data_IF_476434756744
#
_entry.id   IF_476434756744
#
_cell.length_a   1.000
_cell.length_b   1.000
_cell.length_c   1.000
_cell.angle_alpha   90.00
_cell.angle_beta   90.00
_cell.angle_gamma   90.00
#
_symmetry.space_group_name_H-M   'P 1'
#
loop_
_entity.id
_entity.type
_entity.pdbx_description
1 polymer ?
#
# COMPACT_ATOMS: atom_id res chain seq x y z
N UNK A 1 12.02 16.65 35.16
CA UNK A 1 10.64 16.16 35.43
C UNK A 1 10.20 15.40 34.48
N UNK A 2 9.87 14.09 34.55
CA UNK A 2 9.72 13.56 33.37
C UNK A 2 7.69 13.44 33.53
N UNK A 3 7.00 13.90 32.43
CA UNK A 3 6.14 14.09 32.02
C UNK A 3 5.44 12.64 32.14
N UNK A 4 4.86 12.14 33.19
CA UNK A 4 4.03 10.79 33.12
C UNK A 4 3.19 10.47 31.73
N UNK A 5 3.67 9.58 31.01
CA UNK A 5 2.60 9.10 30.00
C UNK A 5 1.02 8.91 30.83
N UNK A 6 0.56 10.10 30.52
CA UNK A 6 -0.84 9.84 30.23
C UNK A 6 -1.33 9.44 29.26
N UNK A 7 -1.93 8.05 29.13
CA UNK A 7 -2.46 7.55 28.05
C UNK A 7 -3.46 8.13 27.31
N UNK A 8 -3.22 9.10 26.37
CA UNK A 8 -4.47 9.72 26.03
C UNK A 8 -6.05 8.97 25.96
N UNK A 9 -7.91 9.62 26.31
CA UNK A 9 -8.37 8.80 26.70
C UNK A 9 -8.68 7.78 25.49
N UNK A 10 -8.99 6.90 25.24
CA UNK A 10 -9.68 6.12 23.89
C UNK A 10 -10.99 6.29 23.22
N UNK A 11 -10.96 6.51 22.32
CA UNK A 11 -12.28 7.44 21.51
C UNK A 11 -13.84 6.46 22.33
N UNK A 12 -13.12 5.10 22.13
CA UNK A 12 -14.57 4.48 22.41
C UNK A 12 -14.79 4.91 23.91
N UNK A 13 -14.07 4.60 24.89
CA UNK A 13 -14.37 5.56 25.97
C UNK A 13 -14.88 6.64 25.93
N UNK A 14 -14.19 7.56 25.21
CA UNK A 14 -14.96 9.13 25.15
C UNK A 14 -16.42 8.79 24.88
N UNK A 15 -17.03 8.03 24.00
CA UNK A 15 -17.80 7.94 23.29
C UNK A 15 -19.24 7.20 24.74
N UNK A 16 -18.70 6.52 25.30
CA UNK A 16 -19.67 6.12 26.32
C UNK A 16 -19.85 7.28 27.32
N UNK A 17 -18.46 7.42 27.88
CA UNK A 17 -18.86 8.92 28.67
C UNK A 17 -19.48 10.13 28.51
N UNK A 18 -19.70 10.40 27.09
CA UNK A 18 -20.29 11.17 26.67
C UNK A 18 -22.07 11.31 26.46
N UNK A 19 -22.35 9.83 25.89
CA UNK A 19 -23.57 8.97 26.13
C UNK A 19 -24.13 9.04 27.91
N UNK A 20 -23.06 8.83 28.84
CA UNK A 20 -23.82 9.01 30.19
C UNK A 20 -24.09 9.93 30.70
N UNK A 21 -22.87 11.35 30.36
CA UNK A 21 -23.28 12.78 30.44
C UNK A 21 -24.50 13.20 30.02
N UNK A 22 -24.77 12.93 29.13
CA UNK A 22 -26.36 13.37 27.87
C UNK A 22 -27.18 12.89 28.74
N UNK A 23 -27.14 11.60 29.73
CA UNK A 23 -28.66 11.27 30.41
C UNK A 23 -29.32 12.36 31.30
N UNK A 24 -28.58 12.55 32.07
CA UNK A 24 -29.06 14.14 33.08
C UNK A 24 -29.69 15.27 32.38
N UNK A 25 -29.09 15.77 31.01
CA UNK A 25 -29.04 16.78 30.45
C UNK A 25 -30.24 17.32 30.32
N UNK A 26 -30.97 18.14 30.32
CA UNK A 26 -32.36 19.07 29.85
C UNK A 26 -32.05 20.02 28.47
N UNK A 27 -31.83 19.38 27.56
CA UNK A 27 -31.41 19.64 26.16
C UNK A 27 -32.68 19.27 25.26
N UNK A 28 -32.44 20.14 23.99
CA UNK A 28 -33.88 20.21 23.18
C UNK A 28 -33.47 18.36 22.32
N UNK A 29 -34.63 17.19 22.91
CA UNK A 29 -34.83 16.39 22.22
C UNK A 29 -34.04 16.30 20.79
N UNK A 30 -33.91 17.18 19.90
CA UNK A 30 -33.50 16.54 18.65
C UNK A 30 -32.31 16.87 18.60
N UNK A 31 -31.87 17.61 19.15
CA UNK A 31 -29.95 17.50 19.93
C UNK A 31 -29.43 16.68 20.22
N UNK A 32 -30.46 16.06 21.43
CA UNK A 32 -29.94 14.95 22.49
C UNK A 32 -29.73 13.81 21.18
N UNK A 33 -30.92 13.49 20.65
CA UNK A 33 -31.52 12.55 19.96
C UNK A 33 -30.78 11.99 18.57
N UNK A 34 -31.52 12.85 18.07
CA UNK A 34 -31.25 12.75 16.38
C UNK A 34 -29.87 13.20 15.91
N UNK A 35 -29.36 14.25 16.38
CA UNK A 35 -28.13 14.94 16.30
C UNK A 35 -26.59 14.07 16.88
N UNK A 36 -26.75 13.95 18.46
CA UNK A 36 -25.76 13.67 19.05
C UNK A 36 -25.67 12.06 19.17
N UNK A 37 -26.69 11.20 19.63
CA UNK A 37 -26.71 9.95 20.05
C UNK A 37 -26.46 8.81 18.74
N UNK A 38 -27.08 9.70 17.62
CA UNK A 38 -27.47 8.86 16.26
C UNK A 38 -25.36 9.13 15.55
N UNK A 39 -25.23 10.47 15.88
CA UNK A 39 -23.78 10.71 15.63
C UNK A 39 -22.63 9.66 16.16
N UNK A 40 -23.12 9.66 17.32
CA UNK A 40 -22.29 8.59 17.99
C UNK A 40 -21.92 7.06 17.85
N UNK A 41 -23.21 6.51 17.62
CA UNK A 41 -23.78 5.37 16.86
C UNK A 41 -22.72 5.19 15.50
N UNK A 42 -22.79 6.09 14.95
CA UNK A 42 -22.53 5.70 13.30
C UNK A 42 -20.50 6.17 13.59
N UNK A 43 -20.60 6.88 14.29
CA UNK A 43 -18.95 6.68 14.60
C UNK A 43 -18.18 5.57 15.61
N UNK A 44 -19.43 5.28 16.63
CA UNK A 44 -19.11 3.58 17.41
C UNK A 44 -18.45 2.89 16.10
N UNK A 45 -20.01 2.76 15.35
CA UNK A 45 -19.73 1.71 13.78
C UNK A 45 -18.14 1.78 13.45
N UNK A 46 -18.37 2.95 12.85
CA UNK A 46 -16.98 3.43 12.46
C UNK A 46 -15.68 2.64 12.92
N UNK A 47 -15.24 3.39 14.36
CA UNK A 47 -14.08 2.74 14.73
C UNK A 47 -14.10 1.55 15.14
N UNK A 48 -15.14 0.63 15.24
CA UNK A 48 -14.94 -0.74 15.54
C UNK A 48 -14.48 -1.50 13.87
N UNK A 49 -15.14 -0.80 13.06
CA UNK A 49 -15.00 -1.50 11.76
C UNK A 49 -13.46 -1.15 11.54
N UNK A 50 -12.77 -0.06 11.74
CA UNK A 50 -11.60 0.53 11.41
C UNK A 50 -10.64 1.47 12.58
N UNK A 51 -10.25 0.59 13.21
CA UNK A 51 -9.95 0.76 14.62
C UNK A 51 -8.62 1.86 14.57
N UNK A 52 -7.81 1.84 13.33
CA UNK A 52 -6.98 2.83 13.58
C UNK A 52 -7.71 4.58 13.04
N UNK A 53 -8.74 4.41 12.90
CA UNK A 53 -9.31 5.87 12.81
C UNK A 53 -9.83 6.78 14.08
N UNK A 54 -10.00 5.71 14.91
CA UNK A 54 -10.55 6.18 16.50
C UNK A 54 -9.00 7.35 17.38
N UNK A 55 -8.13 7.14 16.32
CA UNK A 55 -7.00 8.78 17.00
C UNK A 55 -7.48 9.84 16.34
N UNK A 56 -8.43 9.80 15.35
CA UNK A 56 -8.87 11.06 14.47
C UNK A 56 -9.74 11.70 15.20
N UNK A 57 -10.61 11.51 16.23
CA UNK A 57 -11.95 11.74 16.61
C UNK A 57 -11.71 12.02 18.30
N UNK A 58 -10.71 11.89 18.39
CA UNK A 58 -10.27 12.24 20.39
C UNK A 58 -10.65 13.55 20.41
N UNK A 59 -10.01 14.42 20.13
CA UNK A 59 -9.92 16.16 19.75
C UNK A 59 -11.42 16.34 19.98
N UNK A 60 -12.10 15.95 18.90
CA UNK A 60 -13.93 16.73 18.71
C UNK A 60 -14.58 15.93 19.93
N UNK A 61 -14.20 14.70 20.20
CA UNK A 61 -15.04 13.82 21.05
C UNK A 61 -14.72 14.57 22.55
N UNK A 62 -13.47 14.61 22.74
CA UNK A 62 -13.06 15.68 24.21
C UNK A 62 -13.66 16.97 24.30
N UNK A 63 -13.86 18.07 22.95
CA UNK A 63 -14.05 19.10 22.73
C UNK A 63 -15.82 18.76 22.90
N UNK A 64 -16.56 17.94 23.15
CA UNK A 64 -18.27 17.54 23.21
C UNK A 64 -18.15 17.63 24.43
N UNK A 65 -17.43 16.81 24.81
CA UNK A 65 -17.30 16.02 26.66
C UNK A 65 -17.13 17.03 27.14
N UNK A 66 -16.07 18.18 27.12
CA UNK A 66 -16.09 18.93 27.81
C UNK A 66 -17.47 20.59 27.20
N UNK A 67 -17.71 20.79 26.66
CA UNK A 67 -19.01 21.58 26.37
C UNK A 67 -20.31 21.07 26.93
N UNK A 68 -20.31 19.50 27.00
CA UNK A 68 -21.68 18.74 28.07
C UNK A 68 -21.25 19.04 29.53
N UNK A 69 -19.44 19.14 29.75
CA UNK A 69 -19.51 18.91 31.05
C UNK A 69 -19.71 20.65 31.76
N UNK A 70 -19.43 21.66 30.55
CA UNK A 70 -19.62 23.00 31.03
C UNK A 70 -21.11 23.44 30.44
N UNK A 71 -22.03 22.54 30.80
CA UNK A 71 -23.42 23.09 30.21
C UNK A 71 -24.09 24.41 31.07
N UNK A 72 -23.93 24.29 32.26
CA UNK A 72 -24.64 25.86 33.06
C UNK A 72 -23.70 26.69 32.83
N UNK A 73 -22.36 26.97 32.55
CA UNK A 73 -21.90 27.98 31.80
C UNK A 73 -21.90 28.53 29.92
N UNK A 74 -22.26 27.45 29.34
CA UNK A 74 -22.12 27.69 27.69
C UNK A 74 -23.35 27.41 27.19
N UNK A 75 -24.73 26.50 27.55
CA UNK A 75 -25.79 26.42 27.44
C UNK A 75 -25.80 25.48 26.41
N UNK A 76 -26.70 25.13 25.48
CA UNK A 76 -27.33 23.81 24.99
C UNK A 76 -26.49 24.62 23.40
N UNK A 77 -26.33 25.85 23.66
CA UNK A 77 -25.56 26.65 22.16
C UNK A 77 -24.09 25.96 21.89
N UNK A 78 -23.21 25.53 22.81
CA UNK A 78 -21.79 25.71 23.44
C UNK A 78 -21.47 23.77 22.54
N UNK A 79 -22.55 22.81 23.28
CA UNK A 79 -23.01 21.76 22.85
C UNK A 79 -23.61 21.68 21.11
N UNK A 80 -24.09 22.40 20.72
CA UNK A 80 -24.45 22.43 19.29
C UNK A 80 -23.23 22.57 18.44
N UNK A 81 -22.33 23.37 18.89
CA UNK A 81 -21.34 23.94 17.68
C UNK A 81 -20.41 22.50 18.20
N UNK A 82 -20.13 21.76 19.01
CA UNK A 82 -19.58 21.33 19.29
C UNK A 82 -19.53 19.71 18.43
N UNK A 83 -21.14 19.84 19.04
CA UNK A 83 -21.90 18.57 17.92
C UNK A 83 -21.66 18.50 16.59
N UNK A 84 -21.99 20.14 15.89
CA UNK A 84 -21.58 20.48 14.20
C UNK A 84 -20.74 20.05 13.73
N UNK A 85 -19.65 20.48 14.54
CA UNK A 85 -17.64 20.23 14.46
C UNK A 85 -17.39 18.74 14.37
N UNK A 86 -18.00 18.03 15.40
CA UNK A 86 -17.70 16.61 15.67
C UNK A 86 -18.38 15.89 14.23
N UNK A 87 -20.05 16.47 13.83
CA UNK A 87 -20.50 16.14 12.72
C UNK A 87 -19.87 16.13 11.24
N UNK A 88 -19.57 17.37 11.13
CA UNK A 88 -18.70 17.87 9.78
C UNK A 88 -17.71 17.07 9.56
N UNK A 89 -16.25 16.60 10.77
CA UNK A 89 -15.58 15.96 11.12
C UNK A 89 -15.89 14.43 10.29
N UNK A 90 -16.87 13.81 10.92
CA UNK A 90 -17.89 12.79 10.51
C UNK A 90 -18.05 12.84 9.17
N UNK A 91 -18.31 13.67 8.66
CA UNK A 91 -19.05 13.84 7.38
C UNK A 91 -17.58 13.70 6.44
N UNK A 92 -16.63 14.68 6.82
CA UNK A 92 -15.66 14.62 5.88
C UNK A 92 -14.71 13.55 5.76
N UNK A 93 -14.46 12.81 6.86
CA UNK A 93 -13.93 11.43 7.59
C UNK A 93 -14.72 10.11 5.97
N UNK A 94 -15.77 10.02 6.13
CA UNK A 94 -17.06 9.18 5.56
C UNK A 94 -16.85 9.61 4.17
N UNK A 95 -17.20 10.68 3.85
CA UNK A 95 -16.72 11.58 2.35
C UNK A 95 -15.31 11.15 1.53
N UNK A 96 -14.24 11.84 2.32
CA UNK A 96 -13.25 10.94 2.09
C UNK A 96 -12.66 9.64 1.93
N UNK A 97 -13.46 8.81 3.06
CA UNK A 97 -13.47 7.68 2.66
C UNK A 97 -14.41 7.31 1.80
N UNK A 98 -15.71 7.86 1.41
CA UNK A 98 -16.59 6.90 0.30
C UNK A 98 -15.49 7.76 -0.85
N UNK A 99 -15.12 8.47 -0.92
CA UNK A 99 -14.41 8.92 -2.42
C UNK A 99 -13.04 8.14 -2.25
N UNK A 100 -12.19 7.68 -1.14
CA UNK A 100 -11.46 6.32 -1.36
C UNK A 100 -12.30 5.43 -1.87
N UNK A 101 -13.28 4.73 -1.04
CA UNK A 101 -14.11 3.29 -1.29
C UNK A 101 -14.80 3.46 -2.64
N UNK A 102 -15.38 4.95 -3.37
CA UNK A 102 -15.69 4.85 -4.51
C UNK A 102 -14.55 4.94 -5.53
N UNK A 103 -13.42 5.57 -5.61
CA UNK A 103 -12.13 5.29 -6.27
C UNK A 103 -11.43 4.23 -6.59
N UNK A 104 -12.43 3.40 -4.79
CA UNK A 104 -12.10 1.87 -4.86
C UNK A 104 -13.69 0.94 -5.66
N UNK A 105 -13.74 1.78 -5.73
CA UNK A 105 -15.63 0.69 -6.53
C UNK A 105 -15.40 1.11 -7.96
N UNK A 106 -14.83 2.26 -8.19
CA UNK A 106 -14.60 2.47 -9.76
C UNK A 106 -13.62 1.43 -9.84
N UNK A 107 -12.74 1.49 -9.49
CA UNK A 107 -11.26 0.14 -9.39
C UNK A 107 -12.18 -1.20 -9.34
N UNK A 108 -13.12 -1.32 -8.58
CA UNK A 108 -13.57 -2.51 -8.50
C UNK A 108 -13.91 -3.29 -9.97
N UNK A 109 -14.45 -2.70 -10.74
CA UNK A 109 -14.72 -2.72 -11.75
C UNK A 109 -13.09 -3.43 -12.52
N UNK A 110 -12.42 -3.13 -12.21
CA UNK A 110 -10.66 -3.59 -12.87
C UNK A 110 -9.92 -3.81 -11.89
N UNK A 111 -9.86 -4.98 -11.40
CA UNK A 111 -8.85 -6.25 -11.00
C UNK A 111 -7.78 -5.34 -9.90
N UNK A 112 -8.34 -5.27 -8.78
CA UNK A 112 -7.19 -4.86 -7.41
C UNK A 112 -5.25 -5.29 -8.24
N UNK A 113 -5.17 -3.76 -8.51
CA UNK A 113 -4.05 -3.20 -8.81
C UNK A 113 -2.95 -3.75 -7.73
N UNK A 114 -2.37 -5.09 -6.84
CA UNK A 114 -1.61 -5.74 -6.24
C UNK A 114 -0.20 -4.99 -6.53
N UNK A 115 0.31 -4.28 -6.07
CA UNK A 115 1.21 -3.32 -6.13
C UNK A 115 2.26 -4.19 -5.41
N UNK A 116 3.06 -4.90 -5.53
CA UNK A 116 4.43 -5.81 -4.37
C UNK A 116 5.73 -6.09 -5.05
N UNK A 117 6.40 -5.66 -4.24
CA UNK A 117 8.09 -5.69 -5.22
C UNK A 117 8.77 -6.94 -3.58
N UNK A 118 9.34 -7.85 -4.02
CA UNK A 118 9.77 -9.02 -3.52
C UNK A 118 10.98 -9.23 -4.20
N UNK A 119 12.42 -8.89 -3.15
CA UNK A 119 13.56 -9.02 -3.74
C UNK A 119 14.45 -10.09 -2.67
N UNK A 120 14.89 -10.67 -3.51
CA UNK A 120 15.72 -12.03 -2.53
C UNK A 120 16.70 -12.66 -3.68
N UNK A 121 18.01 -12.73 -2.71
CA UNK A 121 19.00 -13.44 -3.56
C UNK A 121 19.63 -13.04 -5.10
N UNK A 122 19.40 -11.59 -5.08
CA UNK A 122 19.55 -10.88 -6.64
C UNK A 122 17.98 -11.16 -7.74
N UNK A 123 17.16 -11.52 -6.85
CA UNK A 123 16.31 -11.54 -8.23
C UNK A 123 14.45 -11.26 -7.62
N UNK A 124 14.06 -10.09 -8.16
CA UNK A 124 13.18 -9.22 -8.04
C UNK A 124 11.57 -9.56 -8.51
N UNK A 125 10.75 -10.19 -7.60
CA UNK A 125 9.24 -10.26 -7.99
C UNK A 125 8.36 -8.96 -8.20
N UNK A 126 8.22 -8.76 -9.35
CA UNK A 126 7.63 -7.21 -9.26
C UNK A 126 5.85 -7.60 -9.65
N UNK A 127 5.12 -7.15 -8.57
CA UNK A 127 3.57 -7.98 -8.95
C UNK A 127 2.75 -6.24 -9.01
N UNK A 128 1.74 -6.58 -10.30
CA UNK A 128 1.39 -5.37 -10.65
C UNK A 128 -0.32 -5.15 -10.99
N UNK A 129 -1.13 -6.10 -11.34
CA UNK A 129 -2.15 -6.78 -11.38
C UNK A 129 -3.20 -7.73 -10.88
N UNK A 130 -2.21 -8.66 -10.80
CA UNK A 130 -2.85 -10.21 -10.43
C UNK A 130 -2.30 -10.40 -9.03
N UNK A 131 -2.97 -11.01 -8.28
CA UNK A 131 -3.17 -11.61 -6.99
C UNK A 131 -2.01 -12.92 -7.55
N UNK A 132 -0.47 -13.24 -6.91
CA UNK A 132 0.50 -14.23 -7.17
C UNK A 132 0.66 -14.93 -6.19
N UNK A 133 1.16 -16.29 -6.08
CA UNK A 133 2.13 -17.31 -5.42
C UNK A 133 3.49 -16.69 -5.49
N UNK A 134 4.04 -15.36 -4.48
CA UNK A 134 4.85 -14.98 -4.68
C UNK A 134 5.97 -16.29 -4.01
N UNK A 135 5.74 -16.68 -3.29
CA UNK A 135 6.92 -17.65 -2.86
C UNK A 135 6.73 -18.82 -3.74
N UNK A 136 5.94 -19.41 -4.63
CA UNK A 136 6.04 -20.48 -5.53
C UNK A 136 6.82 -19.67 -7.05
N UNK A 137 6.79 -18.32 -7.08
CA UNK A 137 7.72 -17.61 -8.01
C UNK A 137 8.72 -17.07 -7.79
N UNK A 138 9.35 -16.96 -6.67
CA UNK A 138 10.67 -16.44 -6.43
C UNK A 138 11.34 -18.04 -5.95
N UNK A 139 10.81 -19.32 -6.25
CA UNK A 139 10.90 -20.53 -6.29
C UNK A 139 11.40 -20.88 -7.63
N UNK A 140 10.87 -20.64 -8.22
CA UNK A 140 10.68 -20.77 -9.83
C UNK A 140 11.67 -19.65 -10.46
N UNK A 141 11.90 -18.67 -9.82
CA UNK A 141 13.42 -18.00 -10.39
C UNK A 141 14.24 -18.46 -9.56
N UNK A 142 14.44 -19.09 -8.96
CA UNK A 142 15.63 -19.43 -8.26
C UNK A 142 15.72 -20.65 -8.95
N UNK A 143 15.00 -21.58 -9.20
CA UNK A 143 15.50 -23.03 -9.94
C UNK A 143 15.66 -22.53 -11.71
N UNK A 144 15.28 -21.23 -12.14
CA UNK A 144 15.79 -20.44 -13.26
C UNK A 144 17.35 -20.35 -13.46
N UNK A 145 17.25 -19.59 -12.17
CA UNK A 145 18.82 -19.52 -11.60
C UNK A 145 19.88 -20.60 -11.56
N UNK A 146 19.47 -21.29 -11.13
CA UNK A 146 20.17 -23.17 -10.76
C UNK A 146 20.34 -23.67 -12.52
N UNK A 147 19.22 -23.35 -13.60
CA UNK A 147 19.43 -24.10 -14.66
C UNK A 147 20.30 -23.09 -15.55
N UNK A 148 20.26 -21.84 -15.55
CA UNK A 148 21.51 -21.24 -15.74
C UNK A 148 23.21 -21.55 -15.71
N UNK A 149 23.19 -21.85 -14.50
CA UNK A 149 24.66 -22.34 -13.75
C UNK A 149 24.74 -23.78 -14.61
N UNK A 150 23.86 -24.71 -14.39
CA UNK A 150 23.53 -25.61 -14.82
C UNK A 150 24.20 -25.21 -17.00
N UNK A 151 23.51 -24.95 -17.32
CA UNK A 151 24.00 -24.72 -19.02
C UNK A 151 25.13 -24.48 -18.89
N UNK A 152 25.46 -23.03 -18.43
CA UNK A 152 26.88 -22.52 -18.76
C UNK A 152 27.95 -23.76 -18.24
N UNK A 153 27.63 -24.84 -17.42
CA UNK A 153 28.65 -25.94 -17.12
C UNK A 153 28.86 -26.89 -18.37
N UNK A 154 27.41 -27.27 -18.90
CA UNK A 154 27.17 -28.30 -19.93
C UNK A 154 27.52 -27.63 -21.37
N UNK A 155 27.37 -26.55 -21.57
CA UNK A 155 28.04 -25.70 -22.67
C UNK A 155 28.95 -26.15 -23.41
N UNK A 156 29.15 -26.26 -24.22
CA UNK A 156 30.69 -26.84 -24.98
C UNK A 156 31.30 -25.53 -25.30
N UNK A 157 32.85 -25.08 -25.74
CA UNK A 157 33.82 -24.30 -26.03
C UNK A 157 33.37 -23.29 -27.15
N UNK A 158 32.41 -24.00 -27.81
CA UNK A 158 31.90 -23.65 -29.19
C UNK A 158 31.18 -22.28 -28.91
N UNK A 159 29.84 -22.77 -28.02
CA UNK A 159 28.88 -22.02 -27.75
C UNK A 159 28.59 -21.00 -25.93
N UNK A 160 29.83 -21.50 -25.64
CA UNK A 160 29.85 -20.82 -23.88
C UNK A 160 29.87 -19.70 -24.08
N UNK A 161 29.99 -19.00 -25.45
CA UNK A 161 30.17 -17.05 -25.37
C UNK A 161 29.08 -16.57 -25.20
N UNK A 162 28.18 -17.30 -26.61
CA UNK A 162 26.45 -17.02 -26.60
C UNK A 162 25.91 -17.46 -25.43
N UNK A 163 25.84 -18.74 -24.97
CA UNK A 163 25.88 -19.09 -23.38
C UNK A 163 25.80 -18.26 -22.62
N UNK A 164 26.44 -17.47 -22.47
CA UNK A 164 27.15 -16.50 -21.19
C UNK A 164 26.33 -15.25 -21.39
N UNK A 165 26.33 -14.74 -22.58
CA UNK A 165 25.78 -13.28 -22.87
C UNK A 165 24.43 -13.50 -22.69
N UNK A 166 23.80 -14.79 -23.04
CA UNK A 166 22.21 -15.21 -22.61
C UNK A 166 21.93 -15.52 -20.96
N UNK A 167 23.07 -15.72 -20.47
CA UNK A 167 22.55 -16.37 -19.13
C UNK A 167 22.97 -14.47 -18.24
N UNK A 168 23.96 -13.93 -19.15
CA UNK A 168 24.34 -12.42 -18.52
C UNK A 168 23.07 -11.31 -18.32
N UNK A 169 22.27 -11.53 -19.29
CA UNK A 169 21.57 -10.60 -20.26
C UNK A 169 19.65 -11.50 -19.41
N UNK A 170 19.68 -12.69 -18.93
CA UNK A 170 18.31 -13.00 -18.22
C UNK A 170 18.96 -12.70 -16.55
N UNK A 171 20.07 -12.74 -16.29
CA UNK A 171 20.65 -12.41 -14.80
C UNK A 171 20.05 -10.85 -14.55
N UNK A 172 20.40 -9.92 -15.34
CA UNK A 172 19.78 -8.40 -15.23
C UNK A 172 18.70 -8.90 -15.50
N UNK A 173 17.65 -9.18 -16.14
CA UNK A 173 16.47 -9.44 -16.25
C UNK A 173 15.48 -9.88 -14.57
N UNK A 174 16.43 -10.78 -14.21
CA UNK A 174 15.66 -11.25 -12.93
C UNK A 174 16.05 -10.42 -12.03
N UNK A 175 17.10 -9.74 -11.66
CA UNK A 175 17.49 -8.19 -11.28
C UNK A 175 16.23 -7.49 -11.10
N UNK A 176 15.46 -6.96 -12.08
CA UNK A 176 14.72 -6.27 -12.66
C UNK A 176 13.17 -6.41 -12.21
N UNK A 177 12.70 -7.93 -12.70
CA UNK A 177 11.60 -8.26 -12.88
C UNK A 177 11.47 -9.87 -13.10
N UNK A 178 11.89 -10.87 -12.24
CA UNK A 178 11.85 -12.43 -12.18
C UNK A 178 10.52 -12.98 -12.55
N UNK A 179 9.37 -11.97 -12.65
CA UNK A 179 8.16 -12.63 -13.86
C UNK A 179 8.52 -12.32 -15.35
N UNK A 180 9.40 -11.62 -15.94
CA UNK A 180 9.76 -11.38 -17.02
C UNK A 180 10.62 -12.25 -17.87
N UNK A 181 11.62 -12.54 -17.06
CA UNK A 181 13.10 -13.56 -16.66
C UNK A 181 12.57 -15.25 -16.71
N UNK A 182 11.12 -15.45 -16.13
CA UNK A 182 10.44 -17.13 -16.16
C UNK A 182 10.00 -16.97 -17.20
N UNK A 183 9.86 -16.15 -18.55
CA UNK A 183 9.28 -16.07 -19.43
C UNK A 183 10.24 -17.22 -20.59
N UNK A 184 11.05 -17.14 -20.46
CA UNK A 184 12.41 -17.87 -20.66
C UNK A 184 12.85 -19.47 -20.51
N UNK A 185 12.26 -19.55 -19.91
CA UNK A 185 12.57 -20.80 -18.80
C UNK A 185 12.38 -22.16 -19.73
N UNK A 186 11.09 -22.20 -20.53
CA UNK A 186 11.30 -22.85 -21.57
C UNK A 186 12.24 -22.83 -22.90
N UNK A 187 12.35 -22.17 -23.01
CA UNK A 187 13.38 -21.87 -23.92
C UNK A 187 14.85 -22.10 -23.46
N UNK A 188 15.29 -21.96 -22.22
CA UNK A 188 16.62 -22.41 -21.73
C UNK A 188 16.26 -24.18 -21.14
N UNK A 189 15.70 -24.50 -21.12
CA UNK A 189 14.86 -25.89 -21.21
C UNK A 189 15.21 -26.43 -22.10
N UNK A 190 14.60 -25.94 -23.57
CA UNK A 190 15.33 -26.67 -24.60
C UNK A 190 16.51 -26.59 -25.50
N UNK A 191 17.09 -25.46 -24.79
CA UNK A 191 18.69 -25.19 -25.46
C UNK A 191 19.43 -26.42 -24.46
N UNK A 192 19.19 -26.41 -23.22
CA UNK A 192 20.02 -26.81 -22.16
C UNK A 192 19.74 -28.60 -22.88
N UNK A 193 18.33 -29.12 -23.62
CA UNK A 193 18.18 -30.55 -23.92
C UNK A 193 18.99 -30.75 -25.32
N UNK A 194 18.63 -29.22 -26.40
CA UNK A 194 19.62 -29.53 -27.44
C UNK A 194 20.87 -29.76 -27.72
N UNK A 195 21.59 -28.89 -26.31
CA UNK A 195 23.25 -29.12 -26.35
C UNK A 195 23.37 -30.27 -25.58
N UNK A 196 22.75 -30.99 -24.61
CA UNK A 196 22.91 -32.17 -24.40
C UNK A 196 22.80 -33.52 -25.42
N UNK A 197 22.18 -33.38 -25.85
CA UNK A 197 21.76 -34.30 -27.50
C UNK A 197 22.56 -34.28 -28.79
N UNK A 198 23.31 -33.55 -28.44
CA UNK A 198 24.16 -32.63 -29.49
C UNK A 198 23.34 -33.15 -30.56
N UNK A 199 22.28 -31.87 -30.77
CA UNK A 199 21.59 -32.01 -31.95
C UNK A 199 22.16 -31.02 -33.09
N UNK A 200 21.43 -31.14 -34.06
CA UNK A 200 22.04 -29.95 -35.06
C UNK A 200 22.35 -28.70 -34.70
N UNK A 201 23.76 -28.31 -34.75
CA UNK A 201 24.58 -26.81 -34.08
C UNK A 201 23.16 -26.34 -35.32
N UNK A 202 22.75 -25.84 -36.15
CA UNK A 202 21.93 -24.81 -36.98
C UNK A 202 20.99 -24.74 -35.96
N UNK A 203 20.22 -25.64 -35.92
CA UNK A 203 19.30 -25.71 -34.63
C UNK A 203 19.58 -24.73 -33.29
N UNK A 204 20.43 -25.31 -32.55
CA UNK A 204 20.79 -24.95 -31.43
C UNK A 204 21.36 -23.21 -31.66
N UNK A 205 22.18 -22.89 -32.58
CA UNK A 205 22.60 -21.46 -33.35
C UNK A 205 20.89 -20.92 -33.49
N UNK A 206 19.82 -21.17 -33.90
CA UNK A 206 18.54 -20.77 -34.30
C UNK A 206 18.21 -20.40 -32.84
N UNK A 207 17.70 -21.14 -32.07
CA UNK A 207 17.16 -20.88 -30.69
C UNK A 207 18.13 -19.77 -29.80
N UNK A 208 19.67 -19.92 -29.64
CA UNK A 208 20.14 -18.79 -29.31
C UNK A 208 19.80 -17.64 -29.53
N UNK A 209 19.77 -17.28 -30.96
CA UNK A 209 19.09 -16.17 -31.64
C UNK A 209 18.16 -15.94 -30.96
N UNK A 210 17.51 -16.84 -30.98
CA UNK A 210 16.01 -16.14 -30.95
C UNK A 210 15.81 -15.69 -29.13
N UNK A 211 16.60 -16.21 -28.37
CA UNK A 211 16.82 -16.18 -26.94
C UNK A 211 17.57 -14.96 -26.99
N UNK A 212 17.96 -14.39 -27.42
CA UNK A 212 18.90 -13.05 -27.61
C UNK A 212 18.60 -11.88 -28.53
N UNK A 213 17.69 -12.25 -29.36
CA UNK A 213 16.51 -11.39 -29.81
C UNK A 213 15.92 -10.74 -28.40
N UNK A 214 15.14 -11.61 -27.70
CA UNK A 214 14.11 -11.69 -26.71
C UNK A 214 14.33 -10.76 -25.88
N UNK A 215 15.74 -11.02 -25.63
CA UNK A 215 16.46 -10.41 -24.10
C UNK A 215 15.60 -9.20 -24.45
N UNK A 216 16.37 -8.01 -24.95
CA UNK A 216 16.30 -6.75 -25.14
C UNK A 216 14.93 -6.05 -24.81
N UNK A 217 14.01 -6.62 -25.39
CA UNK A 217 12.46 -6.50 -25.11
C UNK A 217 12.10 -7.06 -23.62
N UNK A 218 12.82 -8.35 -23.24
CA UNK A 218 11.90 -8.38 -21.70
C UNK A 218 12.70 -7.49 -21.08
N UNK A 219 13.84 -6.71 -21.19
CA UNK A 219 14.72 -6.10 -20.95
C UNK A 219 13.91 -5.16 -20.21
N UNK A 220 13.14 -3.87 -21.27
CA UNK A 220 12.80 -3.24 -21.29
C UNK A 220 11.21 -2.77 -21.08
N UNK A 221 10.44 -3.86 -20.95
CA UNK A 221 8.93 -4.96 -20.25
C UNK A 221 9.72 -4.23 -18.70
N UNK A 222 10.77 -5.95 -18.11
CA UNK A 222 11.25 -5.49 -16.60
C UNK A 222 11.46 -4.09 -16.06
N UNK A 223 12.31 -3.55 -16.97
CA UNK A 223 12.28 -1.74 -16.51
C UNK A 223 11.34 -1.11 -16.41
N UNK A 224 10.97 -0.77 -17.30
CA UNK A 224 9.66 -0.08 -17.44
C UNK A 224 8.45 -0.63 -16.27
N UNK A 225 8.20 -1.67 -15.79
CA UNK A 225 7.58 -2.24 -15.14
C UNK A 225 8.03 -1.82 -13.00
N UNK A 226 9.07 -2.11 -13.45
CA UNK A 226 10.11 -1.54 -12.08
C UNK A 226 9.77 -0.42 -11.44
N UNK A 227 10.05 0.44 -12.85
CA UNK A 227 10.07 2.21 -12.89
C UNK A 227 8.67 2.09 -12.24
N UNK A 228 7.51 2.00 -12.65
CA UNK A 228 6.01 2.31 -12.23
C UNK A 228 5.75 1.96 -10.75
N UNK A 229 6.51 0.34 -10.16
CA UNK A 229 6.00 -0.05 -9.28
C UNK A 229 6.61 0.47 -8.19
N UNK A 230 8.02 1.18 -8.36
CA UNK A 230 8.86 1.72 -7.69
C UNK A 230 8.03 3.13 -7.54
N UNK A 231 7.94 3.67 -8.44
CA UNK A 231 7.06 5.27 -8.65
C UNK A 231 5.60 5.15 -7.71
N UNK A 232 5.06 4.06 -7.72
CA UNK A 232 3.48 3.90 -7.11
C UNK A 232 3.81 3.74 -5.80
N UNK A 233 4.51 2.60 -5.58
CA UNK A 233 4.88 2.58 -3.86
C UNK A 233 5.92 3.69 -3.30
N UNK A 234 6.76 4.67 -4.09
CA UNK A 234 6.91 5.65 -3.53
C UNK A 234 6.15 6.89 -3.34
N UNK A 235 5.31 6.84 -4.16
CA UNK A 235 3.66 7.89 -4.16
C UNK A 235 2.94 7.27 -2.84
N UNK A 236 2.82 6.15 -2.74
CA UNK A 236 1.76 5.39 -1.78
C UNK A 236 2.71 5.63 -0.04
N UNK A 237 4.24 5.49 -0.20
CA UNK A 237 5.10 5.97 0.71
C UNK A 237 4.75 7.31 1.56
N UNK A 238 4.93 8.24 -0.07
CA UNK A 238 4.78 9.76 0.91
C UNK A 238 3.49 10.10 1.17
N UNK A 239 2.29 9.41 0.74
CA UNK A 239 0.72 9.77 1.20
C UNK A 239 0.97 9.03 2.66
N UNK A 240 1.50 8.01 2.67
CA UNK A 240 0.91 7.73 4.28
C UNK A 240 2.03 8.37 5.06
N UNK A 241 3.48 8.50 4.87
CA UNK A 241 4.24 9.96 5.54
C UNK A 241 3.59 11.13 5.58
N UNK A 242 2.74 11.34 4.91
CA UNK A 242 1.87 13.05 5.08
C UNK A 242 0.54 12.73 5.83
N UNK A 243 0.03 11.52 5.77
CA UNK A 243 -0.61 11.49 6.55
C UNK A 243 -0.22 11.21 8.19
N UNK A 244 0.66 10.20 8.54
CA UNK A 244 1.59 9.96 9.48
C UNK A 244 1.70 11.33 10.40
N UNK A 245 2.57 12.34 9.49
CA UNK A 245 2.89 13.73 9.85
C UNK A 245 1.71 14.75 10.29
N UNK A 246 0.53 14.40 9.40
CA UNK A 246 -0.51 15.08 9.99
C UNK A 246 -0.98 14.69 10.97
N UNK A 247 -1.14 13.27 11.52
CA UNK A 247 -1.01 12.72 12.64
C UNK A 247 -0.35 13.29 14.05
N UNK A 248 1.16 13.30 13.53
CA UNK A 248 1.69 13.55 14.82
C UNK A 248 2.03 15.56 14.62
N UNK A 249 1.70 16.27 13.58
CA UNK A 249 1.09 17.89 13.39
C UNK A 249 0.14 18.07 14.88
N UNK A 250 -0.81 17.18 14.46
CA UNK A 250 -2.18 17.05 15.18
C UNK A 250 -1.85 16.57 16.81
N UNK A 251 -0.60 15.45 16.79
CA UNK A 251 -0.52 15.03 18.38
C UNK A 251 0.33 16.00 18.85
N UNK A 252 0.68 17.40 18.86
CA UNK A 252 1.60 18.55 19.19
C UNK A 252 1.14 20.09 19.18
N UNK A 253 0.71 20.71 19.96
CA UNK A 253 -0.46 21.87 19.99
C UNK A 253 0.17 22.64 19.18
N UNK A 254 1.71 22.81 18.89
CA UNK A 254 2.12 24.27 17.57
C UNK A 254 3.44 23.78 16.69
N UNK A 255 2.74 23.39 15.90
CA UNK A 255 3.53 23.44 14.96
C UNK A 255 3.19 23.01 13.39
N UNK A 256 2.90 24.98 12.97
CA UNK A 256 2.60 25.04 11.57
C UNK A 256 3.59 25.29 10.80
N UNK A 257 3.89 23.79 10.02
CA UNK A 257 4.91 23.76 9.04
C UNK A 257 4.04 24.29 7.75
N UNK A 258 5.34 25.20 7.07
CA UNK A 258 4.35 25.23 5.58
C UNK A 258 4.52 24.55 4.62
N UNK A 259 3.46 25.14 3.68
CA UNK A 259 2.99 23.28 2.19
C UNK A 259 4.27 23.46 1.81
N UNK A 260 5.24 22.22 1.30
CA UNK A 260 6.66 22.21 0.67
C UNK A 260 6.81 23.19 -0.72
N UNK A 261 7.74 23.93 -0.48
CA UNK A 261 7.64 25.23 -1.66
C UNK A 261 7.61 24.29 -3.23
N UNK A 262 6.80 24.72 -4.21
CA UNK A 262 6.73 24.05 -5.51
C UNK A 262 5.24 23.44 -5.23
N UNK A 263 4.51 23.60 -4.69
CA UNK A 263 3.09 23.18 -5.23
C UNK A 263 2.70 24.77 -5.67
N UNK A 264 2.33 25.20 -6.47
CA UNK A 264 1.82 26.44 -6.90
C UNK A 264 0.42 25.80 -7.87
N UNK A 265 -0.31 26.88 -7.35
CA UNK A 265 -1.99 26.55 -7.92
C UNK A 265 -2.11 26.07 -9.17
#
# INVERSE_FOLDING_TARGET
>A
MRLKNKKLPDALKLIEDIKVLLKPLDISHKLKDYVILRMLFELTNLIKTYSEIAAYFRKELCLLRLAIKNFDQNGEMGIRVEAENLKNRLDRVISWKMAILRKGQEVLGSQRKLLLCCIDDGIRIVVTEKPINIVYKMSEARNLKNKMVNLLKTADQVYKPQVTSIVDGIVTILSLDGLSALKLNEDLLNLAAMIKNKSERQHITALMNGILESIPFLYSVAAIKRDDTEKALNDIYRTMLYLDRQADLYSKPHAYLPPPKGATN
#
